data_IF_653364492678
#
_entry.id   IF_653364492678
#
_cell.length_a   1.000
_cell.length_b   1.000
_cell.length_c   1.000
_cell.angle_alpha   90.00
_cell.angle_beta   90.00
_cell.angle_gamma   90.00
#
_symmetry.space_group_name_H-M   'P 1'
#
loop_
_entity.id
_entity.type
_entity.pdbx_description
1 polymer ?
#
# COMPACT_ATOMS: atom_id res chain seq x y z
N UNK A 1 -5.00 13.08 42.04
CA UNK A 1 -4.71 13.68 40.15
C UNK A 1 -5.30 12.56 39.78
N UNK A 2 -5.68 13.36 38.51
CA UNK A 2 -6.46 12.15 37.47
C UNK A 2 -5.42 11.37 36.90
N UNK A 3 -5.29 9.88 37.08
CA UNK A 3 -4.45 9.38 36.19
C UNK A 3 -3.97 9.19 34.98
N UNK A 4 -2.92 9.70 33.97
CA UNK A 4 -3.27 9.74 32.79
C UNK A 4 -3.18 8.37 32.29
N UNK A 5 -4.01 8.34 31.43
CA UNK A 5 -4.68 7.56 30.35
C UNK A 5 -3.72 7.29 29.93
N UNK A 6 -2.75 6.07 29.56
CA UNK A 6 -2.30 5.89 28.02
C UNK A 6 -2.87 5.65 27.33
N UNK A 7 -2.18 6.48 26.53
CA UNK A 7 -3.25 6.85 25.33
C UNK A 7 -2.73 5.41 24.23
N UNK A 8 -1.83 4.53 24.54
CA UNK A 8 -1.51 4.03 23.26
C UNK A 8 -1.92 2.58 23.47
N UNK A 9 -2.24 2.03 24.77
CA UNK A 9 -2.83 0.63 24.59
C UNK A 9 -4.16 0.23 24.43
N UNK A 10 -5.10 1.84 25.14
CA UNK A 10 -6.50 1.46 24.79
C UNK A 10 -6.93 1.69 23.43
N UNK A 11 -6.22 2.11 21.97
CA UNK A 11 -6.32 2.38 20.55
C UNK A 11 -5.59 1.70 19.87
N UNK A 12 -4.56 1.33 19.75
CA UNK A 12 -3.69 0.23 18.95
C UNK A 12 -4.14 -1.19 18.98
N UNK A 13 -4.06 -1.43 20.64
CA UNK A 13 -3.73 -2.90 20.82
C UNK A 13 -5.17 -3.89 21.31
N UNK A 14 -6.01 -2.93 21.08
CA UNK A 14 -7.63 -3.35 21.72
C UNK A 14 -8.56 -4.09 20.47
N UNK A 15 -7.53 -4.72 19.42
CA UNK A 15 -8.15 -5.30 18.23
C UNK A 15 -8.48 -6.79 18.57
N UNK A 16 -9.46 -7.78 18.68
CA UNK A 16 -9.49 -9.06 18.80
C UNK A 16 -8.51 -9.90 17.92
N UNK A 17 -7.98 -9.14 16.97
CA UNK A 17 -6.97 -9.73 15.82
C UNK A 17 -5.82 -8.43 14.86
N UNK A 18 -4.99 -9.02 15.41
CA UNK A 18 -3.74 -7.68 14.62
C UNK A 18 -2.70 -8.68 13.79
N UNK A 19 -2.88 -8.85 12.81
CA UNK A 19 -1.65 -9.61 11.37
C UNK A 19 -0.78 -8.47 10.99
N UNK A 20 0.37 -9.04 10.90
CA UNK A 20 1.68 -8.70 9.90
C UNK A 20 2.68 -9.36 9.65
N UNK A 21 2.90 -8.93 8.23
CA UNK A 21 4.27 -10.21 7.55
C UNK A 21 5.74 -10.44 8.70
N UNK A 22 6.07 -9.19 9.22
CA UNK A 22 6.96 -9.17 10.13
C UNK A 22 6.69 -8.85 11.95
N UNK A 23 7.15 -9.68 12.94
CA UNK A 23 6.62 -9.47 14.12
C UNK A 23 7.66 -7.88 14.88
N UNK A 24 8.52 -7.45 14.11
CA UNK A 24 9.32 -6.15 14.62
C UNK A 24 8.78 -5.11 14.26
N UNK A 25 7.86 -5.20 13.16
CA UNK A 25 7.13 -4.28 12.14
C UNK A 25 5.81 -3.75 12.74
N UNK A 26 5.72 -2.84 12.10
CA UNK A 26 3.96 -2.40 12.76
C UNK A 26 2.73 -3.43 12.31
N UNK A 27 2.20 -3.86 12.65
CA UNK A 27 0.35 -4.47 11.98
C UNK A 27 0.38 -3.76 10.78
N UNK A 28 0.17 -4.89 9.85
CA UNK A 28 -0.35 -4.30 8.37
C UNK A 28 -2.08 -4.33 8.34
N UNK A 29 -2.46 -5.63 8.93
CA UNK A 29 -3.80 -5.48 9.50
C UNK A 29 -4.40 -5.56 10.61
N UNK A 30 -5.89 -5.26 10.81
CA UNK A 30 -6.56 -5.40 11.74
C UNK A 30 -8.26 -5.15 12.04
N UNK A 31 -8.51 -5.92 13.17
CA UNK A 31 -10.54 -6.31 12.91
C UNK A 31 -10.76 -5.27 13.62
N UNK A 32 -11.81 -4.57 13.65
CA UNK A 32 -12.65 -3.95 14.62
C UNK A 32 -13.80 -4.40 14.23
N UNK A 33 -14.32 -4.96 15.48
CA UNK A 33 -15.92 -5.44 15.58
C UNK A 33 -16.81 -4.24 15.48
N UNK A 34 -17.82 -3.30 14.39
CA UNK A 34 -18.21 -2.70 14.91
C UNK A 34 -19.47 -2.69 16.14
N UNK A 35 -18.95 -2.30 17.33
CA UNK A 35 -19.79 -2.93 18.74
C UNK A 35 -21.41 -2.21 18.21
N UNK A 36 -22.43 -2.77 18.17
CA UNK A 36 -23.50 -1.92 18.35
C UNK A 36 -23.74 -1.31 19.68
N UNK A 37 -23.15 -0.12 19.99
CA UNK A 37 -23.43 0.80 21.11
C UNK A 37 -24.59 1.76 20.27
N UNK A 38 -26.14 1.33 20.91
CA UNK A 38 -27.10 2.28 21.02
C UNK A 38 -26.53 3.84 21.72
N UNK A 39 -26.25 4.86 21.22
CA UNK A 39 -26.28 5.41 21.73
C UNK A 39 -27.55 6.52 22.07
N UNK A 40 -28.23 5.45 23.38
CA UNK A 40 -29.29 5.51 24.14
C UNK A 40 -29.45 7.74 24.42
N UNK A 41 -29.58 8.30 23.83
CA UNK A 41 -30.08 10.39 24.39
C UNK A 41 -30.83 9.61 25.59
N UNK A 42 -30.64 10.35 26.45
CA UNK A 42 -31.64 10.47 27.74
C UNK A 42 -33.02 10.82 27.66
N UNK A 43 -33.72 10.95 26.75
CA UNK A 43 -34.86 11.01 26.43
C UNK A 43 -35.54 10.45 25.05
N UNK A 44 -36.13 9.32 25.21
CA UNK A 44 -37.26 9.33 23.98
C UNK A 44 -38.10 7.94 25.19
N UNK A 45 -39.42 8.80 25.35
CA UNK A 45 -40.04 7.59 26.08
C UNK A 45 -40.67 6.12 24.82
N UNK A 46 -41.15 5.02 26.04
CA UNK A 46 -41.29 3.81 25.86
C UNK A 46 -42.60 3.94 24.53
N UNK A 47 -42.33 3.82 22.87
CA UNK A 47 -43.21 3.73 22.50
C UNK A 47 -42.89 2.01 21.81
N UNK A 48 -43.72 1.24 22.37
CA UNK A 48 -43.89 -0.39 21.83
C UNK A 48 -44.62 -0.26 20.67
N UNK A 49 -43.69 -1.27 19.76
CA UNK A 49 -43.77 -1.31 18.17
C UNK A 49 -43.89 -3.21 17.96
N UNK A 50 -44.51 -3.92 17.96
CA UNK A 50 -45.07 -5.17 17.58
C UNK A 50 -43.71 -6.04 16.83
N UNK A 51 -43.75 -7.23 17.08
CA UNK A 51 -42.43 -8.12 17.00
C UNK A 51 -42.50 -8.43 15.42
N UNK A 52 -41.39 -8.41 14.88
CA UNK A 52 -40.87 -8.60 13.72
C UNK A 52 -40.18 -9.46 13.81
N UNK A 53 -40.36 -10.70 13.13
CA UNK A 53 -39.11 -12.00 12.78
C UNK A 53 -37.89 -11.89 12.87
N UNK A 54 -37.14 -12.61 13.54
CA UNK A 54 -35.82 -12.96 13.97
C UNK A 54 -34.98 -12.60 12.68
N UNK A 55 -34.21 -11.30 12.76
CA UNK A 55 -33.32 -10.92 12.00
C UNK A 55 -31.80 -11.48 12.62
N UNK A 56 -31.56 -12.19 12.29
CA UNK A 56 -30.06 -12.66 12.82
C UNK A 56 -28.79 -11.73 12.50
N UNK A 57 -28.10 -11.00 13.74
CA UNK A 57 -27.82 -9.72 13.27
C UNK A 57 -26.87 -9.70 12.32
N UNK A 58 -26.95 -8.50 11.49
CA UNK A 58 -25.85 -8.27 10.89
C UNK A 58 -24.70 -7.84 11.10
N UNK A 59 -23.41 -8.62 11.11
CA UNK A 59 -22.31 -8.32 11.77
C UNK A 59 -21.53 -7.42 10.29
N UNK A 60 -21.22 -5.74 11.19
CA UNK A 60 -20.49 -5.59 10.44
C UNK A 60 -18.96 -5.35 10.92
N UNK A 61 -18.10 -5.67 10.37
CA UNK A 61 -16.72 -5.91 11.27
C UNK A 61 -15.93 -4.50 10.29
N UNK A 62 -15.34 -3.52 11.04
CA UNK A 62 -14.55 -2.57 10.07
C UNK A 62 -12.82 -3.45 9.53
N UNK A 63 -12.63 -3.13 8.98
CA UNK A 63 -11.52 -4.13 8.18
C UNK A 63 -10.54 -2.90 8.24
N UNK A 64 -9.57 -2.70 9.16
CA UNK A 64 -8.80 -1.64 9.17
C UNK A 64 -6.97 -2.69 8.25
N UNK A 65 -6.46 -1.90 7.52
CA UNK A 65 -5.46 -2.11 6.96
C UNK A 65 -4.26 -0.70 6.63
N UNK A 66 -3.01 -1.06 6.68
CA UNK A 66 -2.09 -0.27 6.39
C UNK A 66 -2.23 0.31 5.22
N UNK A 67 -2.20 -0.41 4.13
CA UNK A 67 -2.46 -0.19 3.07
C UNK A 67 -3.74 0.66 2.38
N UNK A 68 -4.85 0.15 3.20
CA UNK A 68 -6.13 0.41 2.57
C UNK A 68 -6.35 2.00 3.48
N UNK A 69 -5.39 2.21 4.14
CA UNK A 69 -5.53 3.63 5.33
C UNK A 69 -4.67 4.19 4.77
N UNK A 70 -3.55 4.33 4.22
CA UNK A 70 -3.03 4.57 2.89
C UNK A 70 -3.23 5.45 1.73
N UNK A 71 -4.23 4.62 1.14
CA UNK A 71 -5.06 4.99 0.18
C UNK A 71 -6.43 5.43 0.52
N UNK A 72 -6.66 5.57 1.53
CA UNK A 72 -7.75 6.30 2.10
C UNK A 72 -9.05 5.46 1.94
N UNK A 73 -9.10 4.62 1.84
CA UNK A 73 -10.14 2.79 1.80
C UNK A 73 -10.08 2.57 2.84
N UNK A 74 -11.88 2.74 3.29
CA UNK A 74 -11.95 2.18 4.87
C UNK A 74 -12.87 0.96 4.17
N UNK A 75 -12.19 -0.39 4.16
CA UNK A 75 -13.28 -1.48 3.53
C UNK A 75 -13.99 -1.33 4.82
N UNK A 76 -15.01 -1.88 4.85
CA UNK A 76 -16.18 -2.46 5.21
C UNK A 76 -16.65 -3.69 5.43
N UNK A 77 -16.39 -4.76 6.09
CA UNK A 77 -16.30 -6.48 5.60
C UNK A 77 -17.82 -6.50 6.53
N UNK A 78 -18.70 -7.20 5.45
CA UNK A 78 -20.42 -7.12 6.14
C UNK A 78 -20.33 -8.53 5.99
N UNK A 79 -21.29 -9.57 6.91
CA UNK A 79 -21.36 -10.86 6.73
C UNK A 79 -22.33 -11.08 5.94
N UNK A 80 -23.53 -10.29 5.13
CA UNK A 80 -24.37 -10.86 4.21
C UNK A 80 -23.81 -10.05 3.10
N UNK A 81 -23.90 -10.92 1.50
CA UNK A 81 -23.71 -10.38 0.21
C UNK A 81 -24.29 -8.77 0.03
N UNK A 82 -23.32 -8.28 -0.44
CA UNK A 82 -23.98 -6.57 -0.47
C UNK A 82 -24.65 -6.38 -1.42
N UNK A 83 -25.13 -6.87 -2.91
CA UNK A 83 -25.99 -7.23 -3.52
C UNK A 83 -27.61 -7.07 -2.89
N UNK A 84 -27.95 -6.89 -1.96
CA UNK A 84 -29.50 -6.88 -1.31
C UNK A 84 -30.11 -5.63 -0.83
N UNK A 85 -28.89 -4.48 -0.69
CA UNK A 85 -29.18 -3.23 0.09
C UNK A 85 -29.15 -2.33 -0.49
N UNK A 86 -30.30 -1.10 -0.96
CA UNK A 86 -30.06 0.11 -1.83
C UNK A 86 -29.48 1.08 -0.99
N UNK A 87 -28.87 1.38 0.64
CA UNK A 87 -28.45 1.67 1.05
C UNK A 87 -27.05 1.97 1.27
N UNK A 88 -25.76 2.32 0.05
CA UNK A 88 -24.69 2.64 0.38
C UNK A 88 -24.40 3.78 -0.52
N UNK A 89 -24.79 4.93 0.44
CA UNK A 89 -24.16 6.60 0.19
C UNK A 89 -22.37 6.75 -0.26
N UNK A 90 -22.24 6.45 -1.17
CA UNK A 90 -20.96 6.88 -1.62
C UNK A 90 -20.17 8.43 -1.16
N UNK A 91 -19.16 8.20 -0.23
CA UNK A 91 -18.13 9.59 -0.25
C UNK A 91 -18.57 10.43 -1.12
N UNK A 92 -18.59 11.85 -0.55
CA UNK A 92 -18.38 12.87 -1.66
C UNK A 92 -16.86 12.95 -2.65
N UNK A 93 -17.57 13.47 -4.06
CA UNK A 93 -16.68 13.18 -5.19
C UNK A 93 -15.67 14.05 -4.37
N UNK A 94 -14.27 14.38 -4.15
CA UNK A 94 -12.76 15.04 -4.24
C UNK A 94 -12.44 15.59 -4.99
N UNK A 95 -12.77 15.49 -6.36
CA UNK A 95 -12.14 15.54 -7.71
C UNK A 95 -12.32 17.45 -7.98
N UNK A 96 -12.90 18.28 -6.98
CA UNK A 96 -12.41 19.60 -7.29
C UNK A 96 -11.09 20.13 -6.89
N UNK A 97 -10.16 20.86 -7.59
CA UNK A 97 -8.73 21.12 -8.16
C UNK A 97 -8.58 21.99 -6.58
N UNK A 98 -9.19 22.47 -5.70
CA UNK A 98 -9.12 23.31 -4.35
C UNK A 98 -9.15 21.96 -3.52
N UNK A 99 -9.92 21.17 -3.79
CA UNK A 99 -9.44 20.05 -2.54
C UNK A 99 -8.59 19.31 -2.61
N UNK A 100 -8.23 19.06 -3.85
CA UNK A 100 -6.86 18.48 -4.21
C UNK A 100 -5.42 19.39 -4.23
N UNK A 101 -5.72 20.79 -4.29
CA UNK A 101 -4.50 21.39 -3.58
C UNK A 101 -4.71 21.62 -1.83
N UNK A 102 -5.53 21.47 -1.17
CA UNK A 102 -5.68 21.39 -0.14
C UNK A 102 -5.52 19.86 0.72
N UNK A 103 -5.20 18.92 -0.30
CA UNK A 103 -4.99 17.79 0.31
C UNK A 103 -3.67 17.64 0.16
N UNK A 104 -2.96 18.09 -0.98
CA UNK A 104 -1.55 17.80 -1.16
C UNK A 104 -0.64 18.92 -0.59
N UNK A 105 -1.22 20.31 0.18
CA UNK A 105 -0.83 21.26 0.88
C UNK A 105 -0.85 20.36 2.60
N UNK A 106 -1.82 19.87 2.71
CA UNK A 106 -1.81 18.91 3.97
C UNK A 106 -0.71 18.01 4.41
N UNK A 107 -0.95 17.26 3.24
CA UNK A 107 0.01 16.30 3.09
C UNK A 107 1.61 16.97 3.47
N UNK A 108 2.07 17.78 2.60
CA UNK A 108 3.13 18.55 2.64
C UNK A 108 3.39 19.30 3.79
N UNK A 109 2.83 20.19 4.70
CA UNK A 109 2.67 21.34 5.56
C UNK A 109 1.98 20.58 7.06
N UNK A 110 1.64 19.21 6.78
CA UNK A 110 1.00 19.10 8.15
C UNK A 110 1.86 17.64 8.49
N UNK A 111 3.12 17.74 9.06
CA UNK A 111 3.34 16.43 9.94
C UNK A 111 4.06 16.98 10.98
N UNK A 112 3.31 16.04 12.32
CA UNK A 112 3.91 16.31 13.45
C UNK A 112 4.91 15.68 13.77
N UNK A 113 6.26 16.03 12.91
CA UNK A 113 7.36 15.77 13.58
C UNK A 113 8.03 16.39 14.92
N UNK A 114 7.36 16.26 15.96
CA UNK A 114 7.65 16.78 17.16
C UNK A 114 7.33 15.26 18.46
N UNK A 115 6.18 15.27 17.72
CA UNK A 115 5.67 13.64 18.20
C UNK A 115 6.71 12.75 18.09
N UNK A 116 7.95 12.06 18.63
CA UNK A 116 8.57 10.98 19.16
C UNK A 116 7.66 9.77 18.58
N UNK A 117 6.32 9.06 18.83
CA UNK A 117 5.77 8.01 18.52
C UNK A 117 5.07 7.92 17.22
N UNK A 118 5.16 9.76 16.64
CA UNK A 118 4.69 9.21 15.58
C UNK A 118 6.07 9.09 14.58
N UNK A 119 6.84 9.68 14.57
CA UNK A 119 8.21 9.53 13.77
C UNK A 119 8.34 8.07 13.98
N UNK A 120 8.56 7.70 14.88
CA UNK A 120 8.72 5.80 15.51
C UNK A 120 7.78 5.00 14.32
N UNK A 121 6.48 5.25 14.34
CA UNK A 121 5.37 4.60 13.94
C UNK A 121 5.74 4.82 12.25
N UNK A 122 5.92 5.89 11.76
CA UNK A 122 6.44 5.86 10.09
C UNK A 122 7.47 5.61 9.55
N UNK A 123 8.40 5.74 10.31
CA UNK A 123 10.13 4.74 10.43
C UNK A 123 9.96 3.25 10.63
N UNK A 124 8.75 2.75 10.80
CA UNK A 124 8.55 1.16 11.35
C UNK A 124 7.47 1.05 10.64
N UNK A 125 6.79 1.34 9.42
CA UNK A 125 5.70 1.29 8.88
C UNK A 125 6.38 0.82 7.50
N UNK A 126 6.21 -0.54 6.96
CA UNK A 126 6.99 -0.99 5.58
C UNK A 126 6.30 -0.36 4.63
N UNK A 127 5.21 0.47 4.58
CA UNK A 127 4.71 1.18 3.35
C UNK A 127 5.27 2.09 3.34
N UNK A 128 5.81 2.86 4.23
CA UNK A 128 6.43 4.15 4.40
C UNK A 128 8.22 4.10 3.71
N UNK A 129 8.54 2.73 4.48
CA UNK A 129 9.86 2.26 3.91
C UNK A 129 10.01 1.55 2.39
N UNK A 130 9.24 1.03 2.10
CA UNK A 130 8.83 0.84 0.17
C UNK A 130 8.89 2.25 -0.64
N UNK A 131 8.18 3.50 -0.19
CA UNK A 131 8.15 4.56 -0.91
C UNK A 131 9.52 5.19 -0.61
N UNK A 132 9.90 4.99 0.72
CA UNK A 132 11.26 5.81 0.77
C UNK A 132 12.40 5.48 -0.11
N UNK A 133 12.21 4.07 -0.27
CA UNK A 133 13.10 2.84 -0.98
C UNK A 133 13.37 3.63 -2.58
N UNK A 134 11.37 3.78 -3.25
CA UNK A 134 11.34 3.71 -4.71
C UNK A 134 12.21 5.36 -4.71
N UNK A 135 11.38 6.23 -3.96
CA UNK A 135 11.99 7.63 -4.17
C UNK A 135 13.10 7.77 -3.98
N UNK A 136 14.44 7.06 -3.42
CA UNK A 136 15.71 7.47 -3.40
C UNK A 136 15.89 7.08 -5.11
N UNK A 137 15.62 5.54 -5.53
CA UNK A 137 15.53 4.70 -6.32
C UNK A 137 15.44 5.50 -7.57
N UNK A 138 14.54 6.16 -7.60
CA UNK A 138 13.90 7.04 -8.39
C UNK A 138 14.54 8.18 -8.99
N UNK A 139 14.93 9.06 -7.78
CA UNK A 139 15.84 10.36 -8.02
C UNK A 139 16.95 9.81 -8.63
N UNK A 140 17.75 8.82 -8.41
CA UNK A 140 19.03 8.19 -8.88
C UNK A 140 18.80 7.69 -10.23
N UNK A 141 18.07 6.77 -10.27
CA UNK A 141 17.74 6.40 -11.50
C UNK A 141 17.81 7.31 -13.21
N UNK A 142 16.79 8.54 -12.30
CA UNK A 142 16.43 9.70 -13.11
C UNK A 142 17.64 10.15 -13.77
N UNK A 143 19.00 10.03 -13.25
CA UNK A 143 20.14 10.82 -13.54
C UNK A 143 20.48 10.07 -15.13
N UNK A 144 19.97 8.65 -14.79
CA UNK A 144 20.46 7.91 -16.25
C UNK A 144 19.26 7.81 -17.22
N UNK A 145 18.32 8.27 -16.97
CA UNK A 145 16.84 8.84 -17.71
C UNK A 145 17.07 10.12 -18.77
N UNK A 146 18.09 10.98 -17.86
CA UNK A 146 18.57 12.09 -18.79
C UNK A 146 19.96 11.85 -19.50
N UNK A 147 20.44 10.89 -19.18
CA UNK A 147 21.90 11.02 -20.01
C UNK A 147 21.67 10.12 -21.17
N UNK A 148 20.61 9.14 -20.78
CA UNK A 148 20.13 8.54 -22.26
C UNK A 148 19.65 9.15 -23.69
N UNK A 149 19.34 10.35 -23.26
CA UNK A 149 19.24 11.42 -24.38
C UNK A 149 20.46 11.21 -25.66
N UNK A 150 20.11 10.80 -26.77
CA UNK A 150 21.08 11.29 -27.84
C UNK A 150 22.13 12.22 -27.89
N UNK A 151 21.77 13.04 -27.93
CA UNK A 151 22.92 14.32 -27.71
C UNK A 151 23.96 14.33 -26.58
N UNK A 152 23.46 13.45 -25.57
CA UNK A 152 24.05 14.00 -23.77
C UNK A 152 24.82 12.53 -24.43
N UNK A 153 24.40 11.60 -24.55
CA UNK A 153 25.13 10.25 -24.23
C UNK A 153 26.47 9.81 -25.34
N UNK A 154 26.08 10.44 -26.65
CA UNK A 154 27.16 10.18 -27.85
C UNK A 154 28.04 11.48 -27.49
N UNK A 155 28.00 12.22 -26.58
CA UNK A 155 29.31 13.51 -25.92
C UNK A 155 29.96 12.64 -24.89
N UNK A 156 29.33 11.58 -24.24
CA UNK A 156 30.39 11.41 -23.09
C UNK A 156 31.27 10.45 -23.25
N UNK A 157 32.73 11.00 -22.78
CA UNK A 157 33.65 9.51 -22.62
C UNK A 157 33.17 8.02 -21.85
N UNK A 158 34.03 7.39 -22.16
CA UNK A 158 33.70 5.68 -21.63
C UNK A 158 33.74 6.55 -20.03
N UNK A 159 34.17 6.33 -19.34
CA UNK A 159 34.42 6.52 -17.80
C UNK A 159 33.03 7.57 -17.66
N UNK A 160 32.70 8.69 -18.13
CA UNK A 160 31.03 9.43 -17.43
C UNK A 160 30.44 8.69 -18.38
N UNK A 161 29.80 7.97 -18.95
CA UNK A 161 29.23 7.01 -19.18
C UNK A 161 29.09 6.14 -18.30
N UNK A 162 29.82 5.30 -17.94
CA UNK A 162 29.81 4.44 -17.03
C UNK A 162 29.51 5.50 -15.57
N UNK A 163 29.57 6.46 -15.38
CA UNK A 163 29.62 6.93 -14.17
C UNK A 163 28.25 7.71 -13.98
N UNK A 164 27.71 7.78 -14.64
CA UNK A 164 26.06 9.12 -15.07
C UNK A 164 25.54 8.27 -15.77
N UNK A 165 25.14 7.12 -16.23
CA UNK A 165 24.24 6.73 -17.20
C UNK A 165 24.35 5.26 -16.81
N UNK A 166 25.26 4.27 -16.95
CA UNK A 166 25.48 3.01 -15.95
C UNK A 166 24.98 2.55 -14.74
N UNK A 167 26.11 3.33 -13.88
CA UNK A 167 26.06 3.18 -12.08
C UNK A 167 24.39 3.95 -11.75
N UNK A 168 23.92 4.93 -12.44
CA UNK A 168 22.78 5.63 -11.38
C UNK A 168 21.35 4.38 -12.04
N UNK A 169 21.52 3.54 -13.13
CA UNK A 169 20.37 2.49 -13.20
C UNK A 169 20.26 0.92 -12.72
N UNK A 170 21.69 1.04 -12.46
CA UNK A 170 22.23 -0.29 -10.55
C UNK A 170 22.00 0.63 -9.75
N UNK A 171 21.95 2.10 -8.51
CA UNK A 171 21.95 2.05 -7.89
C UNK A 171 20.29 2.01 -7.91
N UNK A 172 19.72 2.78 -8.61
CA UNK A 172 18.19 3.02 -9.24
C UNK A 172 17.71 1.99 -8.59
N UNK A 173 18.26 0.88 -10.04
CA UNK A 173 17.34 -0.46 -9.88
C UNK A 173 16.73 -0.58 -8.55
N UNK A 174 18.22 -1.42 -7.89
CA UNK A 174 18.35 -1.88 -6.15
C UNK A 174 17.31 -1.46 -5.19
N UNK A 175 17.00 -0.01 -5.58
CA UNK A 175 15.72 0.87 -4.87
C UNK A 175 14.43 0.71 -5.12
N UNK A 176 14.29 0.10 -6.53
CA UNK A 176 13.00 -0.71 -6.80
C UNK A 176 12.97 -1.70 -6.68
N UNK A 177 13.93 -2.88 -6.54
CA UNK A 177 13.75 -4.10 -5.94
C UNK A 177 13.60 -3.97 -4.35
N UNK A 178 14.03 -3.20 -3.25
CA UNK A 178 13.56 -3.10 -2.02
C UNK A 178 12.17 -2.80 -1.66
N UNK A 179 12.04 -1.20 -3.48
CA UNK A 179 10.29 -0.98 -2.37
C UNK A 179 9.79 -2.26 -3.21
N UNK A 180 10.02 -2.79 -4.01
CA UNK A 180 9.19 -3.86 -4.68
C UNK A 180 8.83 -4.95 -3.85
N UNK A 181 9.86 -5.52 -3.53
CA UNK A 181 9.72 -6.48 -2.18
C UNK A 181 8.83 -5.83 -1.05
N UNK A 182 9.19 -4.96 -0.36
CA UNK A 182 8.24 -4.54 0.55
C UNK A 182 6.98 -3.61 0.25
N UNK A 183 6.52 -3.79 -1.00
CA UNK A 183 5.61 -3.71 -1.18
C UNK A 183 4.29 -5.16 -1.27
N UNK A 184 5.13 -6.38 -1.74
CA UNK A 184 4.86 -7.22 -1.29
C UNK A 184 4.62 -7.92 -0.33
N UNK A 185 5.15 -7.63 0.36
CA UNK A 185 5.59 -7.92 1.81
C UNK A 185 4.23 -6.75 2.97
N UNK A 186 3.68 -5.80 2.37
CA UNK A 186 2.79 -5.38 3.06
C UNK A 186 1.56 -6.20 2.86
N UNK A 187 1.19 -6.18 1.74
CA UNK A 187 -0.17 -6.95 1.61
C UNK A 187 -0.48 -8.71 1.55
N UNK A 188 0.46 -9.17 2.15
CA UNK A 188 0.59 -10.67 2.42
C UNK A 188 0.58 -10.64 4.07
N UNK A 189 0.17 -11.80 4.36
CA UNK A 189 -0.23 -12.35 5.74
C UNK A 189 1.09 -12.56 6.43
N UNK A 190 1.80 -13.45 5.63
CA UNK A 190 3.23 -14.02 6.88
C UNK A 190 4.21 -13.47 5.66
N UNK A 191 5.62 -13.51 5.74
CA UNK A 191 6.61 -13.30 4.45
C UNK A 191 6.68 -14.27 3.62
N UNK A 192 6.45 -15.80 3.98
CA UNK A 192 7.28 -16.54 3.23
C UNK A 192 5.56 -17.14 2.54
N UNK A 193 4.76 -16.86 2.79
CA UNK A 193 3.39 -17.35 1.98
C UNK A 193 2.81 -16.16 0.88
N UNK A 194 3.07 -16.36 -0.19
CA UNK A 194 2.80 -15.42 -1.31
C UNK A 194 1.27 -14.95 -1.06
N UNK A 195 0.68 -13.90 -1.98
CA UNK A 195 -1.22 -13.77 -1.58
C UNK A 195 -0.93 -13.55 -3.46
N UNK A 196 -1.35 -14.31 -4.10
CA UNK A 196 -1.57 -14.09 -5.28
C UNK A 196 -3.30 -13.83 -5.79
N UNK A 197 -3.65 -13.65 -5.04
CA UNK A 197 -5.55 -13.47 -4.73
C UNK A 197 -5.44 -11.43 -4.83
N UNK A 198 -4.34 -10.86 -4.39
CA UNK A 198 -4.12 -9.71 -4.26
C UNK A 198 -3.99 -8.99 -4.96
N UNK A 199 -4.34 -7.96 -6.21
CA UNK A 199 -4.02 -7.35 -6.99
C UNK A 199 -2.50 -6.44 -6.66
N UNK A 200 -2.84 -5.90 -5.30
CA UNK A 200 -1.33 -5.30 -4.89
C UNK A 200 -0.33 -6.10 -4.45
N UNK A 201 -0.15 -7.45 -4.52
CA UNK A 201 0.30 -8.33 -4.56
C UNK A 201 1.28 -8.31 -6.20
N UNK A 202 0.36 -8.72 -7.24
CA UNK A 202 0.74 -8.58 -8.92
C UNK A 202 1.40 -7.65 -8.75
N UNK A 203 1.35 -6.29 -8.83
CA UNK A 203 1.71 -5.10 -8.56
C UNK A 203 3.60 -5.30 -8.35
N UNK A 204 3.39 -5.51 -6.68
CA UNK A 204 4.81 -5.65 -6.57
C UNK A 204 5.61 -6.28 -6.98
N UNK A 205 4.73 -7.58 -8.07
CA UNK A 205 5.63 -8.77 -8.18
C UNK A 205 6.22 -8.20 -9.45
N UNK A 206 5.36 -7.20 -10.47
CA UNK A 206 5.40 -6.97 -11.51
C UNK A 206 6.74 -6.20 -11.53
N UNK A 207 6.59 -5.05 -10.83
CA UNK A 207 7.81 -4.03 -10.62
C UNK A 207 8.72 -4.72 -9.98
N UNK A 208 8.85 -5.71 -8.88
CA UNK A 208 10.17 -6.41 -8.73
C UNK A 208 10.96 -7.11 -9.77
N UNK A 209 10.36 -7.82 -11.17
CA UNK A 209 10.48 -8.37 -12.03
C UNK A 209 11.14 -7.17 -12.90
N UNK A 210 10.64 -5.95 -13.14
CA UNK A 210 11.18 -4.53 -14.39
C UNK A 210 12.48 -4.29 -13.41
N UNK A 211 12.27 -4.13 -11.89
CA UNK A 211 13.67 -3.77 -11.39
C UNK A 211 14.70 -4.64 -11.16
N UNK A 212 14.48 -5.76 -11.20
CA UNK A 212 15.39 -6.58 -11.78
C UNK A 212 16.11 -6.63 -13.12
N UNK A 213 15.14 -6.34 -13.99
CA UNK A 213 15.92 -6.13 -15.30
C UNK A 213 16.79 -4.73 -15.99
N UNK A 214 16.21 -4.02 -15.14
CA UNK A 214 16.32 -2.55 -15.30
C UNK A 214 17.98 -2.47 -14.58
N UNK A 215 18.29 -3.30 -13.61
CA UNK A 215 19.46 -3.26 -12.62
C UNK A 215 20.55 -4.11 -13.15
N UNK A 216 19.97 -5.66 -13.82
CA UNK A 216 20.58 -6.08 -14.75
C UNK A 216 20.99 -5.25 -15.99
N UNK A 217 20.49 -4.53 -16.53
CA UNK A 217 20.62 -3.65 -17.69
C UNK A 217 21.85 -3.14 -17.48
N UNK A 218 21.64 -2.27 -16.66
CA UNK A 218 22.93 -1.21 -16.10
C UNK A 218 24.01 -1.90 -15.60
N UNK A 219 23.91 -3.13 -15.05
CA UNK A 219 25.05 -4.24 -14.35
C UNK A 219 25.87 -3.91 -16.05
N UNK A 220 25.00 -4.88 -16.77
CA UNK A 220 25.70 -5.52 -17.50
C UNK A 220 26.12 -4.36 -18.66
N UNK A 221 25.84 -2.98 -18.80
CA UNK A 221 26.12 -2.11 -19.26
C UNK A 221 27.59 -2.10 -19.12
N UNK A 222 28.42 -1.90 -18.02
CA UNK A 222 29.86 -1.83 -18.30
C UNK A 222 30.88 -2.83 -18.86
N UNK A 223 30.02 -3.61 -19.67
CA UNK A 223 30.51 -4.75 -20.44
C UNK A 223 29.98 -5.14 -21.80
N UNK A 224 29.45 -3.79 -21.63
CA UNK A 224 28.51 -4.03 -23.53
C UNK A 224 29.28 -3.97 -24.71
N UNK A 225 30.51 -4.06 -24.74
CA UNK A 225 31.64 -4.41 -25.84
C UNK A 225 31.90 -5.69 -25.69
N UNK A 226 31.29 -6.39 -25.23
CA UNK A 226 30.78 -7.89 -26.06
C UNK A 226 29.51 -8.35 -26.38
N UNK A 227 29.50 -9.04 -27.77
CA UNK A 227 27.73 -8.95 -28.38
C UNK A 227 26.85 -10.29 -27.27
N UNK A 228 27.28 -10.80 -26.52
CA UNK A 228 26.73 -11.76 -25.36
C UNK A 228 26.49 -10.68 -23.95
N UNK A 229 26.59 -9.93 -24.05
CA UNK A 229 26.52 -9.17 -22.80
C UNK A 229 25.20 -8.06 -23.54
N UNK A 230 25.89 -7.45 -24.70
CA UNK A 230 25.16 -6.60 -25.50
C UNK A 230 23.72 -7.04 -25.72
N UNK A 231 23.44 -8.13 -26.21
CA UNK A 231 22.39 -9.27 -26.40
C UNK A 231 21.58 -8.92 -24.88
N UNK A 232 22.03 -9.79 -23.90
CA UNK A 232 21.65 -9.74 -22.34
C UNK A 232 21.57 -8.39 -21.71
N UNK A 233 21.99 -7.25 -22.08
CA UNK A 233 21.53 -5.97 -21.77
C UNK A 233 20.22 -6.21 -22.05
N UNK A 234 19.99 -6.06 -23.72
CA UNK A 234 19.01 -5.47 -24.65
C UNK A 234 17.91 -6.27 -24.01
N UNK A 235 17.68 -8.08 -23.77
CA UNK A 235 16.90 -8.46 -23.43
C UNK A 235 16.72 -8.11 -22.25
N UNK A 236 17.66 -7.89 -21.12
CA UNK A 236 16.86 -7.38 -19.56
C UNK A 236 16.41 -6.26 -19.78
N UNK A 237 16.74 -5.32 -20.52
CA UNK A 237 16.10 -3.93 -20.57
C UNK A 237 14.29 -4.25 -21.22
N UNK A 238 14.40 -5.04 -22.41
CA UNK A 238 13.09 -5.19 -23.05
C UNK A 238 12.10 -6.40 -22.04
N UNK A 239 12.38 -7.02 -20.71
CA UNK A 239 11.88 -7.92 -20.14
C UNK A 239 11.70 -6.91 -18.77
N UNK A 240 12.61 -6.06 -18.39
CA UNK A 240 12.29 -4.63 -17.45
C UNK A 240 11.54 -4.39 -17.64
N UNK A 241 10.93 -3.94 -19.27
CA UNK A 241 10.07 -2.41 -19.67
C UNK A 241 8.62 -3.28 -19.68
N UNK A 242 8.38 -4.35 -19.96
CA UNK A 242 7.09 -5.13 -20.34
C UNK A 242 6.54 -5.23 -18.58
N UNK A 243 7.77 -5.85 -17.72
CA UNK A 243 7.35 -6.15 -16.40
C UNK A 243 6.61 -4.62 -15.80
N UNK A 244 7.01 -3.38 -15.96
CA UNK A 244 6.53 -2.07 -15.44
C UNK A 244 5.62 -1.60 -16.24
N UNK A 245 5.11 -2.43 -17.65
CA UNK A 245 3.87 -1.93 -18.04
C UNK A 245 3.47 -2.52 -17.49
N UNK A 246 2.87 -3.86 -17.35
CA UNK A 246 2.35 -4.96 -16.28
C UNK A 246 1.78 -4.33 -15.42
N UNK A 247 2.84 -4.26 -14.65
CA UNK A 247 2.22 -3.10 -13.18
C UNK A 247 1.68 -1.89 -13.27
N UNK A 248 2.08 -1.34 -14.31
CA UNK A 248 1.00 -0.01 -13.90
C UNK A 248 -0.24 -0.06 -14.44
N UNK A 249 -0.29 -1.07 -15.05
CA UNK A 249 -1.73 -1.37 -15.84
C UNK A 249 -2.77 -2.34 -14.94
N UNK A 250 -2.10 -2.98 -14.51
CA UNK A 250 -2.46 -3.47 -12.63
C UNK A 250 -2.83 -2.35 -11.75
N UNK A 251 -1.97 -1.38 -11.44
CA UNK A 251 -1.59 -0.99 -10.34
C UNK A 251 -2.97 0.56 -10.66
N UNK A 252 -3.32 0.21 -12.18
CA UNK A 252 -4.19 1.72 -12.90
C UNK A 252 -5.45 0.72 -12.34
N UNK A 253 -5.32 -0.49 -12.77
CA UNK A 253 -6.97 -1.07 -12.52
C UNK A 253 -6.86 -1.51 -10.76
N UNK A 254 -6.56 -1.26 -10.15
CA UNK A 254 -6.18 -0.91 -8.86
C UNK A 254 -7.03 0.30 -8.01
N UNK A 255 -6.44 1.36 -8.56
CA UNK A 255 -6.67 2.54 -8.53
C UNK A 255 -8.42 2.84 -8.69
N UNK A 256 -8.77 2.14 -9.78
CA UNK A 256 -9.99 2.59 -10.15
C UNK A 256 -11.12 1.65 -9.11
N UNK A 257 -10.68 0.73 -8.64
CA UNK A 257 -11.72 -0.13 -7.30
C UNK A 257 -11.55 0.57 -6.07
N UNK A 258 -12.15 1.50 -5.64
CA UNK A 258 -12.18 2.72 -4.56
C UNK A 258 -12.77 2.04 -3.49
N UNK A 259 -13.59 1.48 -3.79
CA UNK A 259 -14.32 0.55 -2.50
C UNK A 259 -14.90 -0.92 -2.31
N UNK A 260 -13.78 -2.17 -2.40
CA UNK A 260 -13.71 -3.50 -2.51
C UNK A 260 -14.35 -4.00 -0.84
N UNK A 261 -15.98 -3.98 -1.44
CA UNK A 261 -16.56 -4.91 -0.39
C UNK A 261 -16.37 -5.89 -0.18
N UNK A 262 -15.54 -6.73 1.42
CA UNK A 262 -15.16 -8.28 1.33
C UNK A 262 -16.26 -8.56 2.30
N UNK A 263 -16.90 -9.70 1.61
CA UNK A 263 -17.46 -10.96 2.35
C UNK A 263 -16.48 -11.76 2.86
N UNK A 264 -16.38 -11.87 4.16
CA UNK A 264 -15.23 -12.47 5.17
C UNK A 264 -16.28 -13.42 6.09
N UNK A 265 -16.18 -14.87 5.91
CA UNK A 265 -16.77 -15.78 7.02
C UNK A 265 -16.69 -15.88 7.84
N UNK A 266 -15.20 -15.49 8.43
CA UNK A 266 -14.49 -15.37 10.00
C UNK A 266 -15.41 -14.20 10.84
N UNK A 267 -16.08 -13.29 10.18
CA UNK A 267 -16.66 -11.97 10.46
C UNK A 267 -18.27 -12.80 11.16
N UNK A 268 -18.26 -13.57 10.45
CA UNK A 268 -19.81 -14.33 10.98
C UNK A 268 -19.43 -15.56 12.11
N UNK A 269 -18.00 -15.39 12.56
CA UNK A 269 -17.43 -16.57 13.77
C UNK A 269 -17.00 -15.92 15.04
N UNK A 270 -16.90 -14.98 14.68
CA UNK A 270 -16.72 -13.65 15.61
C UNK A 270 -17.80 -13.35 16.15
N UNK A 271 -18.44 -13.09 15.31
CA UNK A 271 -19.67 -13.12 16.13
C UNK A 271 -20.43 -13.80 17.18
N UNK A 272 -20.39 -15.04 16.63
CA UNK A 272 -20.79 -15.99 17.41
C UNK A 272 -19.77 -16.71 18.73
N UNK A 273 -18.55 -15.76 18.82
CA UNK A 273 -17.97 -16.03 20.24
C UNK A 273 -17.74 -14.77 20.46
N UNK A 274 -18.88 -13.86 20.49
CA UNK A 274 -19.26 -12.74 21.35
C UNK A 274 -19.81 -12.20 21.78
N UNK A 275 -21.66 -13.35 21.53
CA UNK A 275 -22.79 -13.48 21.82
C UNK A 275 -23.00 -14.28 21.98
#
# INVERSE_FOLDING_TARGET
MPEAQDHFTGRHYDAEHSTGPLKSLNPTKRYLVADKKIIAGPDTEQIQQPARPSAQGLGVAYVWRSRDNRKGRHALAVSVDPRKHDATKGQRPSNTWNQTLRGVSKMLLRYPVWDVSYDVAVVFSIGFLACSAQTFGATVFWISGFTALPPILNSLSTPAENGVYWLPQVIGGTGFIVSSTLFMLEVQSCWYIPAPGVLGWHIGLWNLIGAIGFTLCGALGFGITQPGVEYALTLSTFIGSWAFLIGSVIQWLESLNKYPIWVDEKVGRLERQTG
#
